data_IF_311067227551
#
_entry.id   IF_311067227551
#
_cell.length_a   1.000
_cell.length_b   1.000
_cell.length_c   1.000
_cell.angle_alpha   90.00
_cell.angle_beta   90.00
_cell.angle_gamma   90.00
#
_symmetry.space_group_name_H-M   'P 1'
#
loop_
_entity.id
_entity.type
_entity.pdbx_description
1 polymer ?
#
# COMPACT_ATOMS: atom_id res chain seq x y z
N UNK A 1 16.03 16.29 -13.03
CA UNK A 1 14.81 16.28 -11.94
C UNK A 1 14.73 16.86 -10.63
N UNK A 2 13.72 17.15 -10.66
CA UNK A 2 13.89 17.54 -9.37
C UNK A 2 13.59 16.55 -7.95
N UNK A 3 14.10 16.49 -6.83
CA UNK A 3 13.37 15.77 -5.56
C UNK A 3 11.58 15.43 -5.46
N UNK A 4 11.05 16.21 -5.95
CA UNK A 4 9.41 16.13 -6.83
C UNK A 4 9.35 15.02 -7.16
N UNK A 5 9.98 14.65 -8.65
CA UNK A 5 9.86 14.02 -9.93
C UNK A 5 10.35 12.45 -9.73
N UNK A 6 11.38 12.55 -8.57
CA UNK A 6 11.92 11.19 -8.00
C UNK A 6 11.14 10.73 -7.37
N UNK A 7 10.65 11.87 -6.34
CA UNK A 7 9.03 10.67 -5.24
C UNK A 7 7.99 10.43 -5.81
N UNK A 8 7.43 11.41 -7.03
CA UNK A 8 6.33 10.54 -7.40
C UNK A 8 6.37 9.50 -8.50
N UNK A 9 7.63 9.09 -8.77
CA UNK A 9 8.21 7.89 -9.59
C UNK A 9 8.45 6.96 -8.83
N UNK A 10 9.14 7.01 -7.60
CA UNK A 10 9.15 5.82 -6.78
C UNK A 10 7.44 5.36 -6.01
N UNK A 11 6.60 6.45 -5.73
CA UNK A 11 5.31 6.16 -5.08
C UNK A 11 4.29 5.54 -6.12
N UNK A 12 4.76 5.87 -7.32
CA UNK A 12 3.95 4.88 -9.01
C UNK A 12 4.56 3.76 -8.64
N UNK A 13 5.83 3.43 -8.46
CA UNK A 13 6.08 1.94 -8.15
C UNK A 13 5.27 1.07 -7.16
N UNK A 14 5.28 1.82 -5.74
CA UNK A 14 5.03 1.26 -4.77
C UNK A 14 3.10 1.24 -5.46
N UNK A 15 2.18 2.12 -5.89
CA UNK A 15 1.49 2.14 -6.38
C UNK A 15 0.52 0.56 -6.92
N UNK A 16 1.98 0.14 -7.79
CA UNK A 16 1.70 -0.70 -8.83
C UNK A 16 1.97 -1.93 -7.71
N UNK A 17 2.85 -1.84 -6.84
CA UNK A 17 3.35 -3.08 -6.23
C UNK A 17 2.38 -3.29 -5.30
N UNK A 18 1.47 -2.49 -4.65
CA UNK A 18 0.09 -2.86 -4.25
C UNK A 18 -1.08 -2.83 -4.87
N UNK A 19 -1.25 -2.79 -5.58
CA UNK A 19 -2.43 -3.06 -6.97
C UNK A 19 -2.07 -4.66 -7.23
N UNK A 20 -0.85 -5.28 -7.00
CA UNK A 20 -0.02 -6.37 -7.80
C UNK A 20 -0.52 -7.47 -6.53
N UNK A 21 -0.40 -7.08 -4.95
CA UNK A 21 -0.46 -7.38 -3.43
C UNK A 21 -2.48 -7.76 -3.95
N UNK A 22 -3.08 -6.59 -3.62
CA UNK A 22 -4.25 -6.61 -3.74
C UNK A 22 -5.12 -7.76 -4.73
N UNK A 23 -4.26 -7.74 -6.09
CA UNK A 23 -5.01 -8.90 -7.22
C UNK A 23 -4.14 -9.97 -6.34
N UNK A 24 -2.97 -10.08 -6.39
CA UNK A 24 -3.33 -11.35 -5.77
C UNK A 24 -3.69 -12.31 -4.42
N UNK A 25 -4.28 -11.46 -3.40
CA UNK A 25 -5.08 -11.80 -2.34
C UNK A 25 -6.70 -12.04 -2.87
N UNK A 26 -6.87 -11.56 -3.90
CA UNK A 26 -8.33 -11.57 -4.50
C UNK A 26 -8.06 -12.93 -5.13
N UNK A 27 -7.29 -13.44 -5.67
CA UNK A 27 -7.14 -14.69 -6.57
C UNK A 27 -7.43 -15.20 -5.47
N UNK A 28 -6.60 -15.49 -4.19
CA UNK A 28 -6.78 -16.24 -3.09
C UNK A 28 -8.19 -16.53 -2.44
N UNK A 29 -8.89 -15.26 -2.22
CA UNK A 29 -10.20 -15.61 -2.13
C UNK A 29 -11.04 -16.08 -2.58
N UNK A 30 -11.18 -16.30 -3.88
CA UNK A 30 -11.67 -16.75 -5.13
C UNK A 30 -11.10 -18.37 -4.85
N UNK A 31 -10.30 -19.07 -4.61
CA UNK A 31 -9.81 -20.07 -4.57
C UNK A 31 -10.38 -21.00 -3.28
N UNK A 32 -10.91 -19.85 -2.49
CA UNK A 32 -11.40 -20.62 -0.82
C UNK A 32 -12.88 -20.92 -1.12
N UNK A 33 -13.20 -20.31 -2.38
CA UNK A 33 -14.93 -21.01 -2.50
C UNK A 33 -15.29 -22.33 -3.28
N UNK A 34 -14.84 -23.25 -2.03
CA UNK A 34 -15.48 -24.52 -2.50
C UNK A 34 -14.24 -25.87 -2.00
N UNK A 35 -13.45 -25.38 -1.34
CA UNK A 35 -12.47 -26.82 -1.03
C UNK A 35 -12.27 -26.87 0.15
N UNK A 36 -13.32 -26.25 1.04
CA UNK A 36 -13.57 -26.95 2.84
C UNK A 36 -14.91 -26.38 3.38
N UNK A 37 -15.34 -27.31 3.93
CA UNK A 37 -16.56 -26.73 4.90
C UNK A 37 -16.60 -27.52 6.16
N UNK A 38 -17.22 -26.49 7.32
CA UNK A 38 -16.88 -26.51 8.32
C UNK A 38 -16.33 -25.17 9.49
N UNK A 39 -16.83 -25.73 10.64
CA UNK A 39 -15.95 -25.24 11.80
C UNK A 39 -14.84 -24.23 11.47
N UNK A 40 -14.06 -25.19 11.43
CA UNK A 40 -12.27 -25.00 11.14
C UNK A 40 -12.66 -24.08 9.78
N UNK A 41 -13.00 -24.64 8.96
CA UNK A 41 -12.61 -23.88 7.61
C UNK A 41 -13.63 -22.20 7.70
N UNK A 42 -14.84 -22.51 8.35
CA UNK A 42 -15.37 -20.75 8.77
C UNK A 42 -14.25 -19.99 9.60
N UNK A 43 -13.58 -20.30 10.82
CA UNK A 43 -12.19 -19.84 11.65
C UNK A 43 -11.17 -19.22 10.63
N UNK A 44 -10.86 -20.18 9.72
CA UNK A 44 -9.73 -19.99 9.03
C UNK A 44 -10.34 -18.80 7.96
N UNK A 45 -11.20 -18.76 7.35
CA UNK A 45 -11.51 -17.79 6.68
C UNK A 45 -11.98 -16.62 7.46
N UNK A 46 -12.41 -16.47 8.42
CA UNK A 46 -12.52 -15.36 9.46
C UNK A 46 -11.26 -14.75 9.76
N UNK A 47 -10.06 -15.27 10.24
CA UNK A 47 -9.00 -15.25 10.26
C UNK A 47 -8.02 -14.48 9.07
N UNK A 48 -8.50 -15.35 8.42
CA UNK A 48 -7.62 -14.62 6.75
C UNK A 48 -8.30 -13.09 6.65
N UNK A 49 -9.69 -13.03 5.93
CA UNK A 49 -10.48 -12.10 6.26
C UNK A 49 -9.33 -10.85 7.07
N UNK A 50 -9.36 -11.20 8.14
CA UNK A 50 -8.58 -10.18 9.14
C UNK A 50 -7.67 -9.52 9.04
N UNK A 51 -6.61 -10.20 8.45
CA UNK A 51 -5.55 -10.45 8.00
C UNK A 51 -5.19 -9.51 6.60
N UNK A 52 -6.52 -10.21 6.03
CA UNK A 52 -6.07 -9.08 4.73
C UNK A 52 -6.58 -8.20 4.55
N UNK A 53 -7.60 -7.60 5.67
CA UNK A 53 -8.29 -6.10 6.16
C UNK A 53 -7.66 -5.31 6.71
N UNK A 54 -6.34 -6.09 7.44
CA UNK A 54 -5.16 -5.46 8.49
C UNK A 54 -4.36 -4.84 6.94
N UNK A 55 -3.86 -5.52 6.30
CA UNK A 55 -2.98 -5.28 5.00
C UNK A 55 -3.22 -4.10 4.19
N UNK A 56 -5.17 -4.36 3.95
CA UNK A 56 -5.88 -3.27 3.19
C UNK A 56 -5.36 -1.68 3.90
N UNK A 57 -5.80 -1.86 5.65
CA UNK A 57 -5.36 -0.54 5.69
C UNK A 57 -3.87 -0.14 5.84
N UNK A 58 -2.97 -0.80 6.05
CA UNK A 58 -1.43 -0.50 6.14
C UNK A 58 -1.21 0.27 4.33
N UNK A 59 -1.85 -0.28 3.16
CA UNK A 59 -1.82 -0.07 2.12
C UNK A 59 -2.55 1.61 1.73
N UNK A 60 -3.71 1.66 2.48
CA UNK A 60 -4.61 2.83 2.58
C UNK A 60 -3.66 4.48 3.01
N UNK A 61 -2.66 4.21 3.59
CA UNK A 61 -2.00 5.20 3.71
C UNK A 61 -0.50 5.55 3.15
N UNK A 62 -0.32 4.89 2.15
CA UNK A 62 0.91 5.34 1.34
C UNK A 62 0.34 6.95 0.34
N UNK A 63 -0.92 6.80 -0.10
CA UNK A 63 -1.31 7.88 -0.44
C UNK A 63 -0.94 9.49 0.13
N UNK A 64 -1.35 9.15 2.01
CA UNK A 64 -0.94 9.57 2.69
C UNK A 64 0.72 10.38 2.90
N UNK A 65 1.07 9.27 3.26
CA UNK A 65 2.77 9.47 3.05
C UNK A 65 3.43 9.65 1.93
N UNK A 66 3.35 9.82 0.97
CA UNK A 66 3.42 10.31 -0.57
C UNK A 66 3.03 11.92 -0.44
N UNK A 67 1.71 12.04 -0.37
CA UNK A 67 1.58 13.94 0.21
C UNK A 67 2.40 14.22 0.92
N UNK A 68 3.00 13.56 1.84
CA UNK A 68 3.64 14.31 3.17
C UNK A 68 5.29 14.12 2.80
N UNK A 69 5.63 13.26 2.29
CA UNK A 69 6.96 13.25 1.41
C UNK A 69 7.31 14.23 0.28
N UNK A 70 6.19 14.80 -0.39
CA UNK A 70 5.91 15.44 -1.82
C UNK A 70 6.07 17.00 -0.76
N UNK A 71 5.37 17.47 -0.30
CA UNK A 71 5.21 18.46 1.04
C UNK A 71 6.54 18.95 1.58
N UNK A 72 7.74 17.74 1.79
CA UNK A 72 8.43 18.18 2.53
C UNK A 72 10.19 18.12 1.34
N UNK A 73 9.79 17.30 0.39
CA UNK A 73 10.78 17.78 -0.66
C UNK A 73 10.62 19.41 -1.34
N UNK A 74 9.46 19.73 -1.41
CA UNK A 74 8.58 21.26 -2.19
C UNK A 74 9.37 22.36 -0.81
N UNK A 75 9.24 21.90 0.18
CA UNK A 75 10.18 23.00 0.99
C UNK A 75 11.47 22.82 1.18
N UNK A 76 12.09 21.86 0.68
CA UNK A 76 13.67 21.82 0.90
C UNK A 76 14.09 22.23 -0.31
N UNK A 77 13.70 21.81 -1.25
CA UNK A 77 13.85 22.75 -2.43
C UNK A 77 13.68 24.37 -2.56
N UNK A 78 12.59 24.94 -1.89
CA UNK A 78 12.36 26.25 -1.52
C UNK A 78 13.36 26.85 -0.52
N UNK A 79 14.32 26.26 0.21
CA UNK A 79 15.24 26.45 0.93
C UNK A 79 16.53 27.03 0.39
N UNK A 80 16.94 28.33 -0.01
CA UNK A 80 18.29 28.34 -0.51
C UNK A 80 18.89 27.40 0.20
N UNK A 81 20.36 26.44 -0.35
CA UNK A 81 21.05 25.91 -0.05
C UNK A 81 22.34 26.64 -0.01
N UNK A 82 22.18 27.37 1.32
CA UNK A 82 23.17 28.81 1.56
C UNK A 82 23.44 29.73 2.59
N UNK A 83 22.04 29.92 3.56
CA UNK A 83 22.11 30.60 4.59
C UNK A 83 22.74 30.02 5.84
N UNK A 84 24.30 30.25 6.23
CA UNK A 84 24.86 30.13 6.86
C UNK A 84 26.01 31.09 7.32
#
# INVERSE_FOLDING_TARGET
MSDVDDCKKDMTAVETAEGNIRSAVEKVNQMMTGTWVGAAADKWGTDFHGRMSTLSRLFDQFPAEEQRLIDKAQKADKTPKGAS
#
